data_IF_755970669893
#
_entry.id   IF_755970669893
#
_cell.length_a   1.000
_cell.length_b   1.000
_cell.length_c   1.000
_cell.angle_alpha   90.00
_cell.angle_beta   90.00
_cell.angle_gamma   90.00
#
_symmetry.space_group_name_H-M   'P 1'
#
loop_
_entity.id
_entity.type
_entity.pdbx_description
1 polymer ?
#
# COMPACT_ATOMS: atom_id res chain seq x y z
N UNK A 1 5.27 -11.43 -16.58
CA UNK A 1 6.23 -11.52 -15.41
C UNK A 1 5.00 -11.00 -13.85
N UNK A 2 4.92 -12.79 -13.08
CA UNK A 2 5.19 -13.03 -12.25
C UNK A 2 5.58 -12.23 -10.63
N UNK A 3 6.07 -11.21 -10.05
CA UNK A 3 7.24 -11.28 -8.98
C UNK A 3 6.44 -11.91 -7.80
N UNK A 4 7.18 -13.12 -7.85
CA UNK A 4 7.44 -14.53 -6.90
C UNK A 4 8.03 -13.74 -5.65
N UNK A 5 6.79 -13.63 -4.42
CA UNK A 5 7.01 -12.84 -3.14
C UNK A 5 7.80 -13.62 -2.36
N UNK A 6 9.00 -13.46 -1.26
CA UNK A 6 9.63 -14.12 -0.22
C UNK A 6 9.14 -13.92 0.74
N UNK A 7 8.60 -14.83 1.99
CA UNK A 7 8.37 -15.00 2.73
C UNK A 7 9.10 -13.92 3.96
N UNK A 8 10.78 -13.28 3.66
CA UNK A 8 11.62 -12.59 3.85
C UNK A 8 11.45 -11.43 3.21
N UNK A 9 10.56 -10.85 2.57
CA UNK A 9 10.88 -9.41 1.95
C UNK A 9 9.70 -8.63 2.71
N UNK A 10 10.00 -7.39 2.46
CA UNK A 10 9.78 -6.16 3.04
C UNK A 10 9.36 -4.98 2.71
N UNK A 11 8.45 -4.35 2.51
CA UNK A 11 8.12 -3.28 1.58
C UNK A 11 8.04 -2.32 2.45
N UNK A 12 8.26 -1.10 2.00
CA UNK A 12 8.17 0.21 2.48
C UNK A 12 7.30 0.67 1.33
N UNK A 13 6.34 1.77 1.98
CA UNK A 13 5.60 2.20 1.27
C UNK A 13 5.35 3.87 1.51
N UNK A 14 5.73 4.81 0.42
CA UNK A 14 6.11 6.17 0.79
C UNK A 14 4.47 6.45 0.73
N UNK A 15 3.59 7.21 1.19
CA UNK A 15 2.19 7.54 0.76
C UNK A 15 1.40 6.36 0.72
N UNK A 16 0.33 6.20 1.69
CA UNK A 16 -1.24 5.48 1.50
C UNK A 16 -2.18 6.58 0.52
N UNK A 17 -1.81 7.21 -0.03
CA UNK A 17 -2.83 8.40 -0.79
C UNK A 17 -3.82 7.28 -2.04
N UNK A 18 -3.82 8.39 -3.24
CA UNK A 18 -4.40 7.30 -4.32
C UNK A 18 -3.79 6.68 -4.94
N UNK A 19 -2.80 6.22 -4.89
CA UNK A 19 -1.94 5.49 -5.73
C UNK A 19 -1.55 4.54 -4.59
N UNK A 20 -0.95 4.79 -3.26
CA UNK A 20 -0.91 4.28 -2.20
C UNK A 20 -1.84 3.42 -2.08
N UNK A 21 -2.99 3.52 -1.58
CA UNK A 21 -4.24 2.95 -0.90
C UNK A 21 -4.21 1.19 -2.18
N UNK A 22 -4.65 1.41 -3.57
CA UNK A 22 -4.55 0.48 -4.17
C UNK A 22 -2.98 -0.32 -4.28
N UNK A 23 -2.23 0.50 -4.10
CA UNK A 23 -0.70 -0.61 -4.52
C UNK A 23 -0.88 -1.23 -2.74
N UNK A 24 -0.93 -1.21 -1.88
CA UNK A 24 -1.22 -1.31 -0.96
C UNK A 24 -2.05 -2.99 -0.18
N UNK A 25 -3.47 -2.94 -1.13
CA UNK A 25 -4.06 -3.82 -1.61
C UNK A 25 -3.20 -4.76 -2.35
N UNK A 26 -3.17 -4.20 -3.39
CA UNK A 26 -2.28 -5.43 -4.69
C UNK A 26 -1.16 -6.06 -4.02
N UNK A 27 -0.39 -5.49 -2.89
CA UNK A 27 0.93 -6.32 -2.33
C UNK A 27 0.19 -7.02 -1.24
N UNK A 28 -0.83 -6.95 -0.51
CA UNK A 28 -1.45 -7.64 0.42
C UNK A 28 -2.20 -8.57 -0.07
N UNK A 29 -2.70 -8.57 -1.40
CA UNK A 29 -3.65 -9.48 -2.13
C UNK A 29 -1.69 -10.66 -2.71
N UNK A 30 -0.87 -10.39 -3.10
CA UNK A 30 0.07 -10.92 -4.02
C UNK A 30 0.68 -11.28 -2.63
N UNK A 31 0.24 -11.37 -1.21
CA UNK A 31 0.54 -12.01 -0.13
C UNK A 31 2.24 -11.39 0.43
N UNK A 32 2.40 -10.09 0.24
CA UNK A 32 3.15 -9.71 1.05
C UNK A 32 2.97 -9.64 2.59
N UNK A 33 4.04 -10.31 3.56
CA UNK A 33 4.03 -10.39 4.80
C UNK A 33 4.38 -9.32 5.71
N UNK A 34 5.32 -8.73 5.07
CA UNK A 34 5.77 -7.60 6.07
C UNK A 34 5.64 -6.17 5.02
N UNK A 35 5.05 -5.14 5.69
CA UNK A 35 4.90 -3.82 5.34
C UNK A 35 5.26 -2.92 6.11
N UNK A 36 5.65 -1.80 5.82
CA UNK A 36 6.06 -0.29 6.54
C UNK A 36 5.02 0.54 5.67
N UNK A 37 4.20 1.64 6.55
CA UNK A 37 3.65 2.47 5.56
C UNK A 37 3.88 3.74 6.43
N UNK A 38 4.71 4.84 5.31
CA UNK A 38 4.64 6.24 5.75
C UNK A 38 4.47 7.38 5.51
N UNK A 39 2.91 7.50 5.95
CA UNK A 39 2.32 8.46 5.24
C UNK A 39 2.06 9.98 6.19
N UNK A 40 2.04 11.11 5.63
CA UNK A 40 2.43 12.31 6.99
C UNK A 40 1.40 13.08 6.71
N UNK A 41 0.06 12.85 5.51
CA UNK A 41 -1.19 13.34 5.40
C UNK A 41 -1.99 12.74 6.47
N UNK A 42 -3.44 13.63 6.97
CA UNK A 42 -4.39 13.46 7.29
C UNK A 42 -5.35 13.17 5.92
N UNK A 43 -6.59 12.19 6.58
CA UNK A 43 -7.54 11.89 5.89
C UNK A 43 -8.44 12.84 6.14
N UNK A 44 -8.59 13.24 4.73
CA UNK A 44 -9.69 14.44 4.16
C UNK A 44 -11.14 14.24 3.04
N UNK A 45 -11.69 14.61 3.36
CA UNK A 45 -13.18 13.92 3.13
C UNK A 45 -12.98 14.01 0.83
N UNK A 46 -12.61 14.88 1.13
CA UNK A 46 -11.82 15.57 -0.48
C UNK A 46 -11.24 14.06 -1.28
N UNK A 47 -11.00 12.93 -0.35
CA UNK A 47 -9.97 12.06 -0.86
C UNK A 47 -10.43 10.79 -1.05
N UNK A 48 -11.60 10.79 0.08
CA UNK A 48 -12.46 9.04 -0.31
C UNK A 48 -13.13 9.26 -1.49
N UNK A 49 -12.97 9.50 -2.30
CA UNK A 49 -13.24 9.30 -3.99
C UNK A 49 -11.75 8.26 -4.68
N UNK A 50 -10.95 8.13 -4.30
CA UNK A 50 -9.25 7.61 -4.68
C UNK A 50 -8.65 7.15 -3.79
N UNK A 51 -8.96 7.31 -2.35
CA UNK A 51 -8.55 6.58 -1.28
C UNK A 51 -8.93 5.41 -0.98
N UNK A 52 -8.69 4.18 -1.09
CA UNK A 52 -9.83 2.84 -0.85
C UNK A 52 -9.34 2.73 0.88
N UNK A 53 -8.57 3.04 1.50
CA UNK A 53 -7.85 2.58 2.75
C UNK A 53 -8.00 4.02 3.79
#
# INVERSE_FOLDING_TARGET
MAIELRPRDHFLVLGAGGLGSPALLGLLAAGARRLTIVDRDAVETSNLQRQVL
#
